data_IF_146981866529
#
_entry.id   IF_146981866529
#
_cell.length_a   1.000
_cell.length_b   1.000
_cell.length_c   1.000
_cell.angle_alpha   90.00
_cell.angle_beta   90.00
_cell.angle_gamma   90.00
#
_symmetry.space_group_name_H-M   'P 1'
#
loop_
_entity.id
_entity.type
_entity.pdbx_description
1 polymer ?
#
# COMPACT_ATOMS: atom_id res chain seq x y z
N UNK A 1 -3.72 -9.35 6.03
CA UNK A 1 -4.52 -7.83 5.92
C UNK A 1 -3.07 -6.85 6.22
N UNK A 2 -3.16 -6.02 4.88
CA UNK A 2 -2.01 -4.98 5.25
C UNK A 2 -2.86 -3.49 5.25
N UNK A 3 -2.02 -2.81 6.13
CA UNK A 3 -2.66 -1.45 6.31
C UNK A 3 -1.19 -0.07 6.18
N UNK A 4 -1.91 0.43 5.05
CA UNK A 4 -0.46 1.50 4.35
C UNK A 4 -1.02 2.66 4.79
N UNK A 5 0.07 3.96 5.06
CA UNK A 5 -0.62 5.25 4.83
C UNK A 5 -0.38 5.80 3.55
N UNK A 6 0.32 5.09 2.61
CA UNK A 6 1.17 5.66 1.53
C UNK A 6 -0.12 5.11 0.31
N UNK A 7 -0.16 5.79 -0.81
CA UNK A 7 -1.34 5.29 -1.98
C UNK A 7 -0.61 3.94 -2.55
N UNK A 8 -1.17 3.14 -3.13
CA UNK A 8 -0.33 1.67 -3.84
C UNK A 8 0.33 2.65 -4.78
N UNK A 9 -0.21 3.20 -5.44
CA UNK A 9 0.89 3.98 -6.81
C UNK A 9 2.16 4.75 -5.99
N UNK A 10 2.47 4.44 -5.16
CA UNK A 10 3.43 5.52 -4.57
C UNK A 10 5.02 4.47 -4.07
N UNK A 11 4.42 3.11 -3.74
CA UNK A 11 4.84 2.03 -3.51
C UNK A 11 5.78 1.31 -4.64
N UNK A 12 5.80 2.18 -5.87
CA UNK A 12 6.74 1.50 -6.93
C UNK A 12 8.39 2.35 -6.51
N UNK A 13 7.91 3.94 -6.14
CA UNK A 13 9.45 4.68 -5.48
C UNK A 13 9.83 4.18 -4.24
N UNK A 14 8.62 3.33 -3.55
CA UNK A 14 9.71 2.95 -2.13
C UNK A 14 10.41 1.75 -1.99
N UNK A 15 10.67 0.99 -2.91
CA UNK A 15 10.72 -0.15 -3.19
C UNK A 15 12.18 0.25 -4.38
N UNK A 16 13.11 -0.09 -3.61
CA UNK A 16 14.17 0.89 -4.16
C UNK A 16 14.60 -0.17 -5.50
N UNK A 17 13.93 -1.40 -5.52
CA UNK A 17 14.46 -2.52 -7.11
C UNK A 17 13.36 -2.72 -7.62
N UNK A 18 13.35 -2.56 -9.30
CA UNK A 18 12.20 -2.16 -9.83
C UNK A 18 11.55 -3.64 -10.05
N UNK A 19 12.51 -4.55 -9.77
CA UNK A 19 12.33 -6.21 -10.27
C UNK A 19 11.28 -6.82 -9.14
N UNK A 20 11.58 -6.05 -7.97
CA UNK A 20 10.80 -6.73 -6.94
C UNK A 20 9.35 -6.11 -6.56
N UNK A 21 9.61 -4.17 -6.77
CA UNK A 21 8.86 -3.78 -6.63
C UNK A 21 7.45 -4.22 -7.46
N UNK A 22 7.75 -4.83 -9.04
CA UNK A 22 6.85 -5.58 -9.75
C UNK A 22 6.37 -6.72 -9.00
N UNK A 23 7.35 -7.21 -9.36
CA UNK A 23 6.75 -8.76 -8.48
C UNK A 23 5.84 -9.02 -7.37
N UNK A 24 5.97 -7.93 -6.37
CA UNK A 24 5.87 -7.90 -5.19
C UNK A 24 4.12 -7.18 -5.52
N UNK A 25 4.24 -5.92 -5.98
CA UNK A 25 2.77 -5.26 -6.32
C UNK A 25 1.95 -6.20 -7.29
N UNK A 26 2.71 -7.09 -8.25
CA UNK A 26 1.56 -7.80 -8.93
C UNK A 26 0.97 -8.72 -8.18
N UNK A 27 1.28 -9.56 -7.44
CA UNK A 27 0.96 -10.71 -6.44
C UNK A 27 0.02 -9.99 -5.29
N UNK A 28 0.60 -9.01 -4.80
CA UNK A 28 -0.49 -8.16 -4.00
C UNK A 28 -1.65 -7.59 -3.93
N UNK A 29 -1.29 -6.45 -5.47
CA UNK A 29 -2.18 -5.43 -5.56
C UNK A 29 -3.17 -6.37 -6.17
N UNK A 30 -3.20 -7.20 -7.02
CA UNK A 30 -4.25 -8.34 -8.14
C UNK A 30 -5.44 -8.71 -7.16
N UNK A 31 -5.14 -9.30 -5.81
CA UNK A 31 -5.83 -10.17 -4.90
C UNK A 31 -6.25 -8.57 -4.35
N UNK A 32 -5.91 -7.75 -3.74
CA UNK A 32 -5.89 -7.07 -2.67
C UNK A 32 -7.77 -6.42 -2.85
N UNK A 33 -8.30 -6.53 -1.87
CA UNK A 33 -9.31 -5.83 -1.78
C UNK A 33 -9.30 -4.60 -1.07
N UNK A 34 -9.17 -3.22 -1.67
CA UNK A 34 -8.91 -2.17 -1.33
C UNK A 34 -9.92 -1.36 -0.60
N UNK A 35 -9.47 -0.68 0.56
CA UNK A 35 -10.32 0.20 1.70
C UNK A 35 -9.29 1.34 1.94
N UNK A 36 -9.94 2.50 1.65
CA UNK A 36 -9.46 3.36 1.56
C UNK A 36 -10.10 3.88 2.99
N UNK A 37 -9.47 4.13 4.16
CA UNK A 37 -9.62 4.80 5.43
C UNK A 37 -9.89 6.65 5.43
N UNK A 38 -10.78 6.52 5.96
CA UNK A 38 -11.04 8.26 5.61
C UNK A 38 -11.60 8.36 7.39
N UNK A 39 -10.62 9.42 7.86
CA UNK A 39 -11.40 10.23 9.05
C UNK A 39 -10.34 10.52 9.99
N UNK A 40 -10.05 11.47 10.80
CA UNK A 40 -9.07 11.76 11.56
C UNK A 40 -8.20 10.82 12.77
N UNK A 41 -7.42 11.12 12.88
CA UNK A 41 -6.83 10.08 13.68
C UNK A 41 -7.40 9.75 15.04
N UNK A 42 -8.10 8.24 15.68
CA UNK A 42 -8.43 7.67 16.30
C UNK A 42 -7.13 7.91 17.89
N UNK A 43 -5.81 8.37 17.63
CA UNK A 43 -5.06 8.25 18.78
C UNK A 43 -5.32 9.82 19.70
N UNK A 44 -5.89 10.62 19.17
CA UNK A 44 -6.24 11.63 19.61
C UNK A 44 -7.85 11.30 20.99
N UNK A 45 -7.02 11.00 22.04
CA UNK A 45 -7.43 10.80 23.19
C UNK A 45 -6.83 11.62 24.56
#
# INVERSE_FOLDING_TARGET
MIGSQLPVAKWYEVISDSRVADSTLDRMVQRAHRLELKGPSMRKK
#
